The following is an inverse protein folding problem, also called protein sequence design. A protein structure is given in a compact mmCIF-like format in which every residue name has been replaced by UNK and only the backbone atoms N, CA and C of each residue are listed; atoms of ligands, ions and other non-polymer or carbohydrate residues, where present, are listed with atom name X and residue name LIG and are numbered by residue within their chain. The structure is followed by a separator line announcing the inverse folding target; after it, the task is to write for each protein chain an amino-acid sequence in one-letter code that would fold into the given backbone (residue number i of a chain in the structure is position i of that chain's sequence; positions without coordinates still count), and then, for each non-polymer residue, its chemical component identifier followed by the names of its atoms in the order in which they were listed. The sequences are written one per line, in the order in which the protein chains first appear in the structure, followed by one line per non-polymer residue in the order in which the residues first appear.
data_IF_385027867677
#
_entry.id   IF_385027867677
#
_cell.length_a   1.000
_cell.length_b   1.000
_cell.length_c   1.000
_cell.angle_alpha   90.00
_cell.angle_beta   90.00
_cell.angle_gamma   90.00
#
_symmetry.space_group_name_H-M   'P 1'
#
loop_
_entity.id
_entity.type
_entity.pdbx_description
1 polymer ?
#
# COMPACT_ATOMS: atom_id res chain seq x y z
N UNK A 1 -42.31 -0.56 13.10
CA UNK A 1 -43.94 -0.55 12.44
C UNK A 1 -43.94 0.68 12.04
N UNK A 2 -43.59 0.89 10.97
CA UNK A 2 -44.20 1.70 9.81
C UNK A 2 -45.04 3.34 10.27
N UNK A 3 -46.11 2.68 11.58
CA UNK A 3 -47.18 3.45 11.31
C UNK A 3 -46.54 5.04 12.53
N UNK A 4 -44.93 5.09 13.13
CA UNK A 4 -44.69 6.11 13.70
C UNK A 4 -43.86 7.10 13.08
N UNK A 5 -43.36 6.78 11.71
CA UNK A 5 -42.25 7.55 10.72
C UNK A 5 -43.05 8.65 10.35
N UNK A 6 -43.77 8.85 10.55
CA UNK A 6 -44.24 10.09 9.90
C UNK A 6 -44.79 11.50 11.31
N UNK A 7 -44.75 11.12 12.25
CA UNK A 7 -45.02 11.41 13.78
C UNK A 7 -43.36 11.76 13.98
N UNK A 8 -42.65 10.88 14.12
CA UNK A 8 -40.91 11.36 14.01
C UNK A 8 -40.84 12.68 13.31
N UNK A 9 -41.25 12.51 12.76
CA UNK A 9 -41.01 12.89 11.07
C UNK A 9 -41.17 15.29 11.76
N UNK A 10 -42.72 14.71 12.27
CA UNK A 10 -43.27 16.47 12.30
C UNK A 10 -42.96 16.37 13.68
N UNK A 11 -42.39 15.75 14.61
CA UNK A 11 -41.32 16.11 15.76
C UNK A 11 -40.12 16.90 15.06
N UNK A 12 -39.23 15.95 14.58
CA UNK A 12 -38.28 16.70 14.23
C UNK A 12 -38.34 18.06 13.66
N UNK A 13 -39.40 18.42 12.72
CA UNK A 13 -39.14 19.73 12.46
C UNK A 13 -39.92 20.73 13.50
N UNK A 14 -40.67 20.58 14.04
CA UNK A 14 -41.50 21.08 15.25
C UNK A 14 -40.16 21.25 15.93
N UNK A 15 -39.01 20.80 16.19
CA UNK A 15 -37.79 21.20 16.75
C UNK A 15 -36.94 21.95 16.01
N UNK A 16 -36.44 21.87 15.07
CA UNK A 16 -36.23 22.37 14.14
C UNK A 16 -36.51 23.84 13.90
N UNK A 17 -38.11 23.83 13.98
CA UNK A 17 -38.54 25.01 13.68
C UNK A 17 -38.61 26.18 15.15
N UNK A 18 -38.77 25.46 16.40
CA UNK A 18 -38.82 26.17 17.68
C UNK A 18 -37.33 26.46 17.83
N UNK A 19 -36.01 25.60 17.60
CA UNK A 19 -34.57 25.92 17.49
C UNK A 19 -34.66 27.20 17.07
N UNK A 20 -35.32 27.28 14.92
CA UNK A 20 -34.86 28.63 14.22
C UNK A 20 -35.29 29.92 15.14
N UNK A 21 -36.12 29.83 15.78
CA UNK A 21 -36.88 31.10 16.47
C UNK A 21 -36.64 31.88 17.73
N UNK A 22 -35.64 30.48 18.45
CA UNK A 22 -35.03 30.76 19.75
C UNK A 22 -33.93 32.14 19.85
N UNK A 23 -33.58 32.07 20.97
CA UNK A 23 -32.66 33.12 21.06
C UNK A 23 -31.34 32.98 20.49
N UNK A 24 -31.12 31.62 21.32
CA UNK A 24 -30.05 30.53 21.05
C UNK A 24 -29.32 30.90 19.13
N UNK A 25 -30.53 30.47 18.58
CA UNK A 25 -30.29 30.41 17.21
C UNK A 25 -29.87 31.33 16.51
N UNK A 26 -30.54 32.69 16.82
CA UNK A 26 -30.22 34.00 16.75
C UNK A 26 -28.45 34.39 16.93
N UNK A 27 -27.82 34.17 18.33
CA UNK A 27 -26.60 34.30 18.66
C UNK A 27 -25.88 33.48 18.18
N UNK A 28 -26.01 32.20 17.70
CA UNK A 28 -25.19 31.00 17.10
C UNK A 28 -25.33 31.94 15.02
N UNK A 29 -26.44 32.58 14.87
CA UNK A 29 -26.55 33.08 13.67
C UNK A 29 -25.70 34.63 13.02
N UNK A 30 -25.60 35.14 14.39
CA UNK A 30 -25.07 36.61 14.30
C UNK A 30 -23.64 36.25 14.79
N UNK A 31 -23.07 35.50 15.49
CA UNK A 31 -21.52 34.49 15.69
C UNK A 31 -21.21 34.44 14.67
N UNK A 32 -21.34 33.50 13.70
CA UNK A 32 -21.42 33.21 12.35
C UNK A 32 -21.24 34.13 10.95
N UNK A 33 -22.29 35.07 11.67
CA UNK A 33 -22.66 36.33 10.53
C UNK A 33 -21.07 37.24 10.38
N UNK A 34 -20.72 37.38 11.61
CA UNK A 34 -19.88 38.45 12.03
C UNK A 34 -18.44 37.70 11.71
N UNK A 35 -18.30 36.00 11.74
CA UNK A 35 -17.36 35.51 11.37
C UNK A 35 -17.17 35.16 9.83
N UNK A 36 -18.46 35.69 9.37
CA UNK A 36 -18.26 35.94 7.84
C UNK A 36 -17.94 37.02 7.37
N UNK A 37 -18.07 37.86 8.46
CA UNK A 37 -17.99 39.28 7.93
C UNK A 37 -16.31 39.93 8.36
N UNK A 38 -15.93 39.75 9.19
CA UNK A 38 -14.66 39.93 10.04
C UNK A 38 -13.59 38.81 9.58
N UNK A 39 -12.67 39.59 8.45
CA UNK A 39 -11.31 38.38 7.84
C UNK A 39 -10.21 39.44 8.45
N UNK A 40 -10.37 40.58 10.25
CA UNK A 40 -9.72 40.95 9.94
C UNK A 40 -9.63 41.38 11.28
N UNK A 41 -9.50 40.83 12.41
CA UNK A 41 -9.36 41.01 13.67
C UNK A 41 -9.74 39.57 14.71
N UNK A 42 -8.53 39.55 15.68
CA UNK A 42 -8.66 38.43 16.32
C UNK A 42 -8.76 38.04 17.74
N UNK A 43 -9.95 37.50 18.19
CA UNK A 43 -9.90 36.99 19.19
C UNK A 43 -10.97 35.78 19.60
N UNK A 44 -10.71 34.69 20.18
CA UNK A 44 -11.10 33.93 20.95
C UNK A 44 -11.81 32.69 20.37
N UNK A 45 -11.91 32.70 19.19
CA UNK A 45 -11.83 31.11 18.64
C UNK A 45 -10.45 30.45 18.87
N UNK A 46 -10.04 29.05 19.91
CA UNK A 46 -9.15 29.28 19.58
C UNK A 46 -8.65 28.15 18.34
N UNK A 47 -7.87 29.13 17.23
CA UNK A 47 -7.76 28.36 15.77
C UNK A 47 -7.17 27.36 16.07
N UNK A 48 -8.27 26.36 15.28
CA UNK A 48 -7.50 25.34 14.95
C UNK A 48 -6.84 25.72 13.88
N UNK A 49 -5.08 25.60 14.27
CA UNK A 49 -4.20 25.71 13.72
C UNK A 49 -4.43 24.28 12.25
N UNK A 50 -4.87 24.84 11.15
CA UNK A 50 -5.26 24.52 9.90
C UNK A 50 -6.23 24.92 9.13
N UNK A 51 -7.02 25.93 9.49
CA UNK A 51 -8.11 26.59 8.63
C UNK A 51 -7.33 28.17 7.79
N UNK A 52 -5.67 27.82 7.27
CA UNK A 52 -5.43 28.80 6.84
C UNK A 52 -4.60 28.05 5.62
N UNK A 53 -4.44 28.67 4.42
CA UNK A 53 -3.63 28.25 3.28
C UNK A 53 -4.36 26.83 2.13
N UNK A 54 -4.16 27.26 1.25
CA UNK A 54 -4.80 26.52 -0.01
C UNK A 54 -3.53 25.56 0.05
N UNK A 55 -2.26 25.24 0.96
CA UNK A 55 -1.37 24.56 0.05
C UNK A 55 -0.73 23.58 1.36
N UNK A 56 0.13 22.79 0.90
CA UNK A 56 0.58 21.88 2.19
C UNK A 56 1.80 22.55 2.71
N UNK A 57 1.03 22.39 4.55
CA UNK A 57 2.32 23.35 5.36
C UNK A 57 4.19 23.13 5.51
N UNK A 58 4.44 21.98 4.89
CA UNK A 58 5.37 21.58 4.86
C UNK A 58 6.13 21.77 3.75
N UNK A 59 7.57 22.00 3.11
CA UNK A 59 8.65 21.92 1.92
C UNK A 59 8.40 20.03 1.59
N UNK A 60 8.47 20.00 0.45
CA UNK A 60 8.14 18.62 -0.37
C UNK A 60 9.42 17.70 -0.24
N UNK A 61 10.78 17.69 -0.01
CA UNK A 61 11.94 17.53 0.61
C UNK A 61 11.65 16.73 2.10
N UNK A 62 10.86 18.15 3.24
CA UNK A 62 10.52 17.84 4.47
C UNK A 62 9.46 16.68 4.51
N UNK A 63 8.94 16.48 3.36
CA UNK A 63 7.72 15.94 3.75
C UNK A 63 8.21 14.82 3.23
N UNK A 64 8.78 13.95 2.01
CA UNK A 64 9.71 13.28 1.66
C UNK A 64 10.34 12.36 2.51
N UNK A 65 11.57 13.27 3.59
CA UNK A 65 12.44 12.65 4.44
C UNK A 65 11.46 12.32 5.57
N UNK A 66 10.77 12.82 5.94
CA UNK A 66 10.18 12.23 7.16
C UNK A 66 9.04 10.96 6.68
N UNK A 67 8.08 10.82 5.67
CA UNK A 67 7.62 9.71 4.84
C UNK A 67 8.93 9.01 5.04
N UNK A 68 9.82 8.98 4.42
CA UNK A 68 11.34 8.27 4.22
C UNK A 68 11.69 7.32 5.61
N UNK A 69 11.80 8.22 6.37
CA UNK A 69 12.18 7.42 7.44
C UNK A 69 11.26 7.13 7.88
N UNK A 70 10.14 7.16 8.48
CA UNK A 70 8.91 6.68 9.32
C UNK A 70 8.31 5.17 8.53
N UNK A 71 8.99 4.84 7.16
CA UNK A 71 8.74 3.80 6.05
C UNK A 71 9.72 2.82 6.78
N UNK A 72 10.93 3.36 6.59
CA UNK A 72 12.07 2.70 6.73
C UNK A 72 12.11 1.71 8.07
N UNK A 73 11.69 2.74 8.63
CA UNK A 73 11.61 2.28 10.30
C UNK A 73 10.52 1.62 10.51
N UNK A 74 9.44 1.61 10.00
CA UNK A 74 8.51 0.54 10.08
C UNK A 74 8.65 -0.77 9.16
N UNK A 75 9.48 -0.57 8.60
CA UNK A 75 9.96 -2.33 7.52
C UNK A 75 11.42 -2.58 8.65
N UNK A 76 11.84 -1.42 9.25
CA UNK A 76 12.98 -2.50 9.96
C UNK A 76 12.50 -3.13 11.26
N UNK A 77 11.49 -1.93 11.88
CA UNK A 77 10.55 -2.56 13.29
C UNK A 77 9.85 -4.01 13.15
N UNK A 78 9.43 -3.90 11.94
CA UNK A 78 8.74 -5.27 11.81
C UNK A 78 9.59 -6.66 11.41
N UNK A 79 10.74 -7.17 11.98
CA UNK A 79 11.41 -8.33 11.25
C UNK A 79 10.84 -9.55 11.41
N UNK A 80 9.77 -9.41 12.15
CA UNK A 80 8.73 -10.90 12.17
C UNK A 80 8.09 -10.83 10.38
N UNK A 81 7.38 -10.14 9.99
CA UNK A 81 7.18 -10.21 8.45
C UNK A 81 8.56 -10.54 7.65
N UNK A 82 9.73 -10.07 7.57
CA UNK A 82 10.36 -9.81 6.94
C UNK A 82 11.24 -11.52 7.23
N UNK A 83 11.26 -11.96 8.30
CA UNK A 83 11.93 -13.39 8.30
C UNK A 83 10.92 -14.44 7.89
N UNK A 84 9.44 -14.20 8.03
CA UNK A 84 8.88 -15.09 7.89
C UNK A 84 8.92 -15.14 5.71
N UNK A 85 8.81 -14.13 5.41
CA UNK A 85 8.39 -14.02 4.08
C UNK A 85 10.13 -14.21 3.73
N UNK A 86 11.57 -14.62 3.76
CA UNK A 86 12.59 -14.90 3.35
C UNK A 86 12.71 -16.18 3.67
N UNK A 87 12.31 -16.65 5.28
CA UNK A 87 11.97 -18.28 5.10
C UNK A 87 10.92 -19.02 4.40
N UNK A 88 9.83 -18.09 3.92
CA UNK A 88 8.76 -19.03 2.84
C UNK A 88 9.54 -19.28 1.14
N UNK A 89 9.91 -17.65 1.00
CA UNK A 89 11.19 -17.79 0.09
C UNK A 89 11.78 -19.18 -0.31
N UNK A 90 12.79 -19.15 0.35
CA UNK A 90 13.40 -20.12 0.89
C UNK A 90 13.34 -21.58 0.89
N UNK A 91 11.82 -21.76 1.57
CA UNK A 91 10.95 -22.96 1.31
C UNK A 91 10.78 -23.32 -0.01
N UNK A 92 9.71 -22.57 -1.04
CA UNK A 92 9.41 -22.49 -1.83
C UNK A 92 10.52 -22.63 -3.17
N UNK A 93 11.28 -21.89 -2.96
CA UNK A 93 12.77 -21.93 -3.88
C UNK A 93 13.44 -23.63 -3.82
N UNK A 94 13.69 -24.27 -2.55
CA UNK A 94 13.85 -25.51 -2.51
C UNK A 94 12.95 -26.57 -2.45
N UNK A 95 12.01 -26.14 -2.74
CA UNK A 95 10.76 -27.24 -2.94
C UNK A 95 11.15 -26.87 -5.07
N UNK A 96 10.69 -26.19 -5.24
CA UNK A 96 10.95 -25.81 -6.62
C UNK A 96 12.21 -26.46 -7.32
N UNK A 97 13.29 -25.89 -6.61
CA UNK A 97 14.54 -26.77 -7.16
C UNK A 97 15.02 -28.24 -7.22
N UNK A 98 13.92 -28.53 -5.78
CA UNK A 98 14.42 -29.78 -5.56
C UNK A 98 13.43 -30.68 -6.96
N UNK A 99 12.53 -30.28 -7.07
CA UNK A 99 11.43 -30.74 -8.44
C UNK A 99 11.99 -31.00 -9.60
N UNK A 100 12.84 -29.87 -9.76
CA UNK A 100 13.67 -29.92 -11.21
C UNK A 100 15.00 -29.83 -11.41
N UNK A 101 15.52 -30.70 -9.99
CA UNK A 101 17.38 -30.78 -9.72
C UNK A 101 18.04 -31.58 -10.94
N UNK A 102 19.15 -30.82 -11.08
CA UNK A 102 19.91 -31.03 -12.28
C UNK A 102 19.50 -31.94 -13.79
N UNK A 103 19.00 -30.84 -14.30
CA UNK A 103 18.26 -30.78 -15.18
C UNK A 103 19.46 -31.25 -16.57
N UNK A 104 19.21 -32.13 -17.29
CA UNK A 104 19.83 -32.78 -18.74
C UNK A 104 19.46 -32.03 -19.83
N UNK A 105 20.04 -31.81 -20.69
CA UNK A 105 20.15 -30.95 -22.14
C UNK A 105 19.86 -31.77 -23.06
N UNK A 106 18.00 -32.68 -22.81
CA UNK A 106 17.82 -33.79 -23.79
C UNK A 106 16.27 -32.85 -24.57
N UNK A 107 15.66 -33.43 -25.29
CA UNK A 107 14.54 -33.07 -25.63
C UNK A 107 13.32 -32.91 -24.54
N UNK A 108 13.07 -34.16 -23.72
CA UNK A 108 12.45 -33.58 -22.82
C UNK A 108 12.85 -33.03 -21.50
N UNK A 109 14.51 -32.61 -21.60
CA UNK A 109 15.20 -31.64 -20.74
C UNK A 109 14.92 -29.83 -20.73
N UNK A 110 14.48 -29.35 -22.52
CA UNK A 110 14.19 -28.85 -22.69
C UNK A 110 12.81 -27.65 -22.09
N UNK A 111 11.86 -29.36 -22.67
CA UNK A 111 10.28 -29.45 -21.92
C UNK A 111 10.17 -28.58 -20.27
N UNK A 112 11.17 -28.99 -19.69
CA UNK A 112 11.07 -28.93 -18.00
C UNK A 112 11.96 -28.05 -17.46
N UNK A 113 13.12 -27.55 -18.58
CA UNK A 113 13.78 -26.13 -18.16
C UNK A 113 12.58 -25.16 -18.73
N UNK A 114 11.53 -25.11 -19.16
CA UNK A 114 10.55 -23.97 -19.95
C UNK A 114 9.57 -23.94 -18.73
N UNK A 115 9.23 -25.53 -18.20
CA UNK A 115 8.38 -25.33 -16.81
C UNK A 115 8.84 -25.14 -15.78
N UNK A 116 10.17 -25.35 -15.19
CA UNK A 116 11.11 -24.68 -14.56
C UNK A 116 11.04 -23.04 -14.38
N UNK A 117 11.21 -22.43 -15.34
CA UNK A 117 10.90 -21.18 -15.48
C UNK A 117 10.20 -20.87 -15.64
N UNK A 118 8.70 -21.50 -16.04
CA UNK A 118 7.57 -20.76 -15.50
C UNK A 118 6.77 -20.67 -14.61
N UNK A 119 6.99 -21.81 -13.74
CA UNK A 119 7.02 -22.45 -12.12
C UNK A 119 7.57 -21.18 -11.41
N UNK A 120 8.86 -20.97 -11.61
CA UNK A 120 9.56 -19.81 -11.21
C UNK A 120 9.17 -18.47 -11.36
N UNK A 121 8.92 -18.04 -12.53
CA UNK A 121 8.43 -16.67 -12.64
C UNK A 121 6.84 -16.25 -11.96
N UNK A 122 5.90 -17.57 -11.91
CA UNK A 122 4.72 -17.38 -11.56
C UNK A 122 4.95 -17.22 -10.07
N UNK A 123 5.50 -17.85 -9.17
CA UNK A 123 5.48 -17.62 -7.97
C UNK A 123 6.47 -17.02 -7.25
N UNK A 124 6.98 -16.59 -8.45
CA UNK A 124 7.77 -15.28 -7.79
C UNK A 124 6.69 -14.10 -7.88
N UNK A 125 6.36 -13.98 -9.28
CA UNK A 125 4.89 -13.01 -9.24
C UNK A 125 4.34 -12.83 -8.32
N UNK A 126 3.60 -13.96 -7.84
CA UNK A 126 2.43 -13.84 -6.77
C UNK A 126 2.78 -14.16 -5.64
N UNK A 127 4.10 -14.30 -5.14
CA UNK A 127 4.39 -13.69 -3.86
C UNK A 127 4.96 -12.65 -3.40
N UNK A 128 5.40 -11.91 -4.87
CA UNK A 128 5.27 -10.28 -4.53
C UNK A 128 4.08 -9.70 -4.94
N UNK A 129 2.96 -10.10 -5.23
CA UNK A 129 1.86 -9.35 -5.35
C UNK A 129 0.64 -9.56 -3.82
N UNK A 130 0.57 -10.88 -3.55
CA UNK A 130 0.26 -11.00 -2.20
C UNK A 130 0.72 -10.52 -1.13
N UNK A 131 2.24 -10.42 -1.05
CA UNK A 131 2.73 -9.85 0.01
C UNK A 131 2.14 -7.76 -0.13
N UNK A 132 2.42 -7.48 -1.46
CA UNK A 132 2.17 -5.66 -1.39
C UNK A 132 0.51 -5.57 -0.83
N UNK A 133 -0.38 -6.50 -1.47
CA UNK A 133 -1.55 -6.34 -1.23
C UNK A 133 -1.56 -6.67 0.41
N UNK A 134 -1.19 -7.66 1.32
CA UNK A 134 -1.08 -7.63 2.42
C UNK A 134 -0.57 -6.31 3.36
N UNK A 135 0.13 -5.55 2.80
CA UNK A 135 0.48 -5.02 3.93
C UNK A 135 0.33 -3.49 2.97
N UNK A 136 -0.23 -3.59 1.98
CA UNK A 136 -0.81 -1.60 1.56
C UNK A 136 -1.72 -1.48 1.70
N UNK A 137 -2.47 -2.73 1.81
CA UNK A 137 -4.26 -2.84 1.55
C UNK A 137 -4.48 -2.65 2.86
N UNK A 138 -3.41 -3.05 4.47
CA UNK A 138 -3.61 -2.43 5.77
C UNK A 138 -3.47 -0.87 6.26
N UNK A 139 -2.41 -0.52 5.25
CA UNK A 139 -2.07 1.21 5.71
C UNK A 139 -2.78 1.89 4.92
N UNK A 140 -4.00 1.81 3.94
CA UNK A 140 -4.59 2.43 2.68
C UNK A 140 -5.23 3.16 3.39
N UNK A 141 -5.96 2.95 4.45
CA UNK A 141 -7.19 3.41 5.31
C UNK A 141 -6.58 4.84 6.30
N UNK A 142 -5.04 4.67 6.60
CA UNK A 142 -4.24 5.08 7.62
C UNK A 142 -3.96 6.39 6.39
N UNK A 143 -3.21 6.04 5.60
CA UNK A 143 -3.15 6.76 4.18
C UNK A 143 -4.38 7.98 3.86
N UNK A 144 -5.27 7.01 2.91
CA UNK A 144 -6.20 8.41 3.08
C UNK A 144 -7.15 8.78 4.10
N UNK A 145 -6.96 8.91 5.17
CA UNK A 145 -7.12 9.51 6.91
C UNK A 145 -6.19 10.94 6.80
N UNK A 146 -4.82 10.69 6.24
CA UNK A 146 -3.99 11.47 6.66
C UNK A 146 -3.82 12.63 4.96
N UNK A 147 -4.06 12.13 4.03
CA UNK A 147 -3.98 12.93 2.73
C UNK A 147 -5.41 14.05 3.09
N UNK A 148 -6.98 13.33 3.80
CA UNK A 148 -7.59 14.57 3.96
C UNK A 148 -7.29 15.61 4.56
N UNK A 149 -6.38 14.87 5.69
CA UNK A 149 -5.74 16.35 6.46
C UNK A 149 -4.77 17.04 5.90
N UNK A 150 -4.46 16.46 4.72
CA UNK A 150 -3.57 16.96 3.91
C UNK A 150 -1.84 17.06 4.69
N UNK A 151 -1.59 16.24 5.09
CA UNK A 151 -0.34 16.29 6.12
C UNK A 151 0.87 16.49 4.64
N UNK A 152 0.61 15.37 3.50
CA UNK A 152 1.47 15.11 2.80
C UNK A 152 1.07 14.92 1.45
N UNK A 153 1.93 14.93 0.41
CA UNK A 153 1.47 14.82 -1.47
C UNK A 153 1.40 13.33 -1.85
N UNK A 154 0.39 13.10 -2.05
CA UNK A 154 0.80 11.27 -2.73
C UNK A 154 1.69 11.12 -3.14
N UNK A 155 2.45 11.65 -3.93
CA UNK A 155 3.69 11.37 -4.51
C UNK A 155 5.03 11.66 -3.75
N UNK A 156 4.83 12.13 -2.83
CA UNK A 156 6.16 12.61 -1.95
C UNK A 156 6.03 10.97 -0.70
N UNK A 157 4.73 10.15 -0.78
CA UNK A 157 4.42 9.02 -0.06
C UNK A 157 4.94 7.79 -0.56
N UNK A 158 4.74 7.98 -2.30
CA UNK A 158 4.84 6.55 -3.06
C UNK A 158 6.36 6.40 -3.56
N UNK A 159 7.18 7.26 -3.79
CA UNK A 159 8.26 7.88 -3.48
C UNK A 159 8.75 7.23 -2.33
N UNK A 160 8.75 8.13 -1.07
CA UNK A 160 9.08 7.84 -0.17
C UNK A 160 9.60 6.24 -0.13
N UNK A 161 8.24 6.00 0.28
CA UNK A 161 7.11 3.82 0.38
C UNK A 161 8.73 2.73 -0.33
N UNK A 162 8.31 3.49 -1.69
CA UNK A 162 8.90 2.61 -2.56
C UNK A 162 10.41 2.71 -2.44
N UNK A 163 10.92 3.46 -2.28
CA UNK A 163 12.23 3.46 -1.87
C UNK A 163 12.79 2.97 -0.74
N UNK A 164 11.91 3.39 0.81
CA UNK A 164 12.08 2.44 1.43
C UNK A 164 12.11 0.88 1.89
N UNK A 165 11.22 0.24 0.98
CA UNK A 165 11.35 -1.03 0.57
C UNK A 165 12.10 -2.31 -0.54
N UNK A 166 12.66 -1.05 -1.09
CA UNK A 166 13.98 -1.24 -2.77
C UNK A 166 14.19 -2.47 -1.71
N UNK A 167 15.41 -2.32 -0.49
CA UNK A 167 16.24 -3.38 -0.16
C UNK A 167 15.68 -4.39 -0.07
N UNK A 168 13.98 -5.27 0.37
CA UNK A 168 12.92 -6.01 0.50
C UNK A 168 13.24 -6.50 -1.35
N UNK A 169 12.82 -5.66 -2.19
CA UNK A 169 12.14 -6.16 -3.38
C UNK A 169 13.69 -6.67 -4.02
N UNK A 170 15.11 -6.84 -3.93
CA UNK A 170 16.39 -6.91 -4.48
C UNK A 170 16.58 -8.04 -3.58
N UNK A 171 16.56 -8.42 -1.91
CA UNK A 171 16.81 -9.46 -1.41
C UNK A 171 15.82 -10.65 -1.43
N UNK A 172 14.89 -10.40 -1.31
CA UNK A 172 13.67 -11.35 -2.06
C UNK A 172 14.11 -12.57 -3.23
N UNK A 173 14.13 -11.62 -4.41
CA UNK A 173 14.73 -12.28 -5.57
C UNK A 173 15.88 -12.43 -5.69
N UNK A 174 17.06 -12.23 -5.02
CA UNK A 174 18.52 -12.23 -4.54
C UNK A 174 18.37 -13.50 -3.91
N UNK A 175 17.76 -13.85 -2.64
CA UNK A 175 17.56 -15.23 -1.85
C UNK A 175 16.87 -16.43 -2.56
N UNK A 176 15.81 -16.20 -3.59
CA UNK A 176 14.78 -17.04 -4.42
C UNK A 176 15.75 -17.74 -5.83
N UNK A 177 16.43 -17.07 -6.04
CA UNK A 177 17.30 -17.02 -7.25
C UNK A 177 18.77 -17.91 -7.28
N UNK A 178 19.14 -17.54 -6.16
CA UNK A 178 20.30 -17.91 -5.22
C UNK A 178 20.60 -19.50 -5.04
N UNK A 179 19.19 -19.89 -4.25
CA UNK A 179 18.86 -21.19 -4.37
C UNK A 179 18.54 -21.62 -5.74
N UNK A 180 17.45 -21.34 -6.39
CA UNK A 180 16.86 -22.04 -7.17
C UNK A 180 18.03 -22.18 -8.12
N UNK A 181 18.78 -21.11 -8.80
CA UNK A 181 19.24 -21.24 -10.04
C UNK A 181 20.09 -22.37 -10.04
N UNK A 182 21.57 -22.65 -8.99
CA UNK A 182 22.11 -24.27 -9.06
C UNK A 182 21.62 -25.28 -8.96
N UNK A 183 20.16 -25.29 -8.51
CA UNK A 183 19.51 -26.54 -7.85
C UNK A 183 19.17 -26.96 -9.29
N UNK A 184 18.18 -26.10 -9.95
CA UNK A 184 17.78 -26.55 -11.58
C UNK A 184 19.04 -26.84 -12.68
N UNK A 185 20.61 -26.63 -12.26
CA UNK A 185 21.76 -26.91 -13.43
C UNK A 185 21.32 -25.98 -14.39
N UNK A 186 20.81 -24.88 -14.14
CA UNK A 186 20.53 -23.61 -14.99
C UNK A 186 22.11 -23.10 -15.31
N UNK A 187 22.20 -22.64 -17.18
CA UNK A 187 23.65 -22.24 -17.48
C UNK A 187 24.52 -21.42 -16.68
N UNK A 188 25.89 -22.31 -16.46
CA UNK A 188 26.76 -21.65 -15.37
C UNK A 188 27.69 -20.43 -16.19
N UNK A 189 27.39 -19.16 -15.20
CA UNK A 189 28.19 -18.20 -15.72
C UNK A 189 27.83 -16.65 -15.05
N UNK A 190 28.62 -16.15 -14.56
CA UNK A 190 28.52 -15.07 -13.58
C UNK A 190 27.44 -13.88 -14.11
N UNK A 191 27.55 -13.69 -15.76
CA UNK A 191 26.31 -13.06 -16.63
C UNK A 191 25.26 -13.26 -16.64
N UNK A 192 25.49 -14.67 -17.02
CA UNK A 192 23.89 -15.51 -17.04
C UNK A 192 23.20 -15.13 -15.40
N UNK A 193 23.85 -15.70 -14.94
CA UNK A 193 23.01 -15.57 -13.53
C UNK A 193 22.89 -13.90 -13.12
N UNK A 194 23.55 -12.96 -13.49
CA UNK A 194 23.11 -11.14 -13.30
C UNK A 194 22.37 -11.19 -14.27
N UNK A 195 22.30 -11.44 -15.38
CA UNK A 195 21.34 -11.06 -16.40
C UNK A 195 19.95 -11.79 -15.94
N UNK A 196 19.60 -13.09 -15.19
CA UNK A 196 18.43 -13.48 -14.96
C UNK A 196 17.76 -12.55 -13.36
N UNK A 197 19.36 -12.58 -12.45
CA UNK A 197 18.44 -11.94 -10.88
C UNK A 197 18.04 -10.48 -11.83
N UNK A 198 18.99 -9.85 -13.11
CA UNK A 198 18.09 -8.44 -13.12
C UNK A 198 16.65 -8.62 -13.25
N UNK A 199 16.25 -9.60 -14.77
CA UNK A 199 15.25 -9.78 -15.04
C UNK A 199 13.90 -10.04 -13.88
N UNK A 200 14.66 -11.13 -12.96
CA UNK A 200 14.03 -11.54 -12.00
C UNK A 200 13.62 -10.05 -11.14
N UNK A 201 14.59 -9.24 -10.57
CA UNK A 201 14.13 -8.02 -9.85
C UNK A 201 12.98 -7.01 -11.02
N UNK A 202 13.12 -6.74 -11.92
CA UNK A 202 12.48 -6.16 -12.76
C UNK A 202 10.96 -6.97 -13.08
N UNK A 203 10.82 -8.24 -12.82
CA UNK A 203 9.77 -8.93 -12.38
C UNK A 203 9.02 -8.41 -11.43
N UNK A 204 9.89 -8.29 -10.31
CA UNK A 204 9.18 -8.29 -8.91
C UNK A 204 8.73 -7.21 -8.60
N UNK A 205 9.15 -6.34 -9.09
CA UNK A 205 8.75 -4.46 -9.68
C UNK A 205 7.98 -4.74 -9.95
N UNK A 206 7.66 -5.21 -11.35
CA UNK A 206 6.24 -4.81 -12.19
C UNK A 206 5.08 -5.71 -11.41
N UNK A 207 5.09 -6.46 -10.62
CA UNK A 207 4.52 -7.48 -9.48
C UNK A 207 4.02 -6.56 -8.78
N UNK A 208 4.69 -6.10 -8.16
CA UNK A 208 4.32 -4.67 -6.74
C UNK A 208 3.64 -3.65 -7.15
N UNK A 209 4.06 -3.27 -8.52
CA UNK A 209 3.14 -2.26 -9.34
C UNK A 209 1.55 -3.03 -9.36
N UNK A 210 1.27 -3.76 -9.77
CA UNK A 210 0.09 -4.50 -9.94
C UNK A 210 -0.62 -4.96 -8.72
N UNK A 211 0.09 -5.23 -7.54
CA UNK A 211 0.10 -5.48 -6.21
C UNK A 211 -0.76 -4.24 -5.25
N UNK A 212 -0.43 -3.02 -6.11
CA UNK A 212 -0.25 -1.67 -5.56
C UNK A 212 -1.69 -1.24 -6.64
N UNK A 213 -1.76 -1.66 -7.49
CA UNK A 213 -2.97 -1.28 -8.34
C UNK A 213 -4.15 -2.22 -7.86
N UNK A 214 -4.32 -3.09 -7.22
CA UNK A 214 -5.20 -4.28 -7.31
C UNK A 214 -5.89 -3.49 -5.95
N UNK A 215 -4.81 -3.18 -5.01
CA UNK A 215 -5.15 -2.88 -3.40
C UNK A 215 -5.76 -1.51 -3.66
N UNK A 216 -5.44 -0.61 -4.19
CA UNK A 216 -6.17 0.69 -4.55
C UNK A 216 -7.37 0.45 -5.36
N UNK A 217 -7.77 -0.81 -6.27
CA UNK A 217 -8.99 -0.65 -6.43
C UNK A 217 -10.48 -1.46 -5.11
N UNK A 218 -9.30 -2.27 -4.70
CA UNK A 218 -10.45 -2.92 -3.39
C UNK A 218 -10.51 -2.46 -2.36
N UNK A 219 -11.66 -2.42 -2.04
CA UNK A 219 -11.59 -1.91 -0.49
C UNK A 219 -11.44 -2.42 0.61
N UNK A 220 -11.29 -3.99 0.67
CA UNK A 220 -11.12 -4.88 1.66
C UNK A 220 -9.83 -5.63 0.86
N UNK A 221 -9.18 -5.87 2.36
CA UNK A 221 -8.08 -7.17 1.89
C UNK A 221 -8.45 -8.60 1.40
N UNK A 222 -9.61 -8.70 2.17
CA UNK A 222 -10.18 -9.95 1.57
C UNK A 222 -10.68 -9.75 -0.30
N UNK A 223 -10.74 -8.91 -0.18
CA UNK A 223 -11.64 -9.31 -2.10
C UNK A 223 -10.30 -8.69 -3.02
N UNK A 224 -9.42 -7.87 -2.40
CA UNK A 224 -7.78 -7.88 -2.86
C UNK A 224 -7.24 -9.50 -3.00
N UNK A 225 -7.41 -10.13 -2.15
CA UNK A 225 -6.17 -11.45 -1.93
C UNK A 225 -7.43 -12.61 -2.81
N UNK A 226 -8.56 -12.23 -2.77
CA UNK A 226 -10.01 -13.15 -4.03
C UNK A 226 -9.37 -13.07 -5.35
N UNK A 227 -8.78 -11.42 -5.51
CA UNK A 227 -9.14 -11.08 -7.03
C UNK A 227 -7.45 -11.43 -7.87
N UNK A 228 -6.66 -11.12 -6.79
CA UNK A 228 -4.96 -11.49 -6.95
C UNK A 228 -4.67 -12.66 -7.81
N UNK A 229 -4.79 -13.64 -7.61
CA UNK A 229 -4.86 -14.95 -7.88
C UNK A 229 -5.03 -15.24 -9.56
N UNK A 230 -6.28 -14.46 -9.82
CA UNK A 230 -6.53 -14.57 -11.42
C UNK A 230 -6.11 -13.75 -12.50
N UNK A 231 -5.58 -13.11 -11.81
CA UNK A 231 -5.33 -11.84 -12.73
C UNK A 231 -3.61 -11.88 -12.77
#
# INVERSE_FOLDING_TARGET
APAKEAECRDMIKKICDSFAVSPIAREVLETASVAGKGMDEPYMLQQVEGVGSTGYRSSWWTQFYCILWRSWLSVLKDPMLVKVRLLQTAMVATLIGSIYFGQVLDQDGVMNINGSLFLFLTNMTFQNVFAVINVFSAELPVFLREKRSRLYRVDTYFLGKTIAELPLFIAVPFVFTSITYPMIGLRTGATHYLTTLFIVTLVANVSTSFGYLISCASSSISMALSVGPPV
#
